data_IF_174898532257
#
_entry.id   IF_174898532257
#
_cell.length_a   1.000
_cell.length_b   1.000
_cell.length_c   1.000
_cell.angle_alpha   90.00
_cell.angle_beta   90.00
_cell.angle_gamma   90.00
#
_symmetry.space_group_name_H-M   'P 1'
#
loop_
_entity.id
_entity.type
_entity.pdbx_description
1 polymer ?
#
# COMPACT_ATOMS: atom_id res chain seq x y z
N UNK A 1 -22.43 2.93 7.35
CA UNK A 1 -21.27 3.34 7.24
C UNK A 1 -21.34 4.33 5.59
N UNK A 2 -20.81 5.52 6.26
CA UNK A 2 -21.12 6.78 4.91
C UNK A 2 -20.05 5.70 3.86
N UNK A 3 -20.93 5.83 2.45
CA UNK A 3 -20.15 5.47 1.34
C UNK A 3 -18.40 6.17 1.37
N UNK A 4 -17.40 5.32 0.90
CA UNK A 4 -16.41 5.63 0.58
C UNK A 4 -15.97 6.73 -0.30
N UNK A 5 -15.71 7.66 0.02
CA UNK A 5 -15.50 9.00 -0.60
C UNK A 5 -13.98 9.74 -0.69
N UNK A 6 -13.07 9.16 0.48
CA UNK A 6 -11.81 9.10 0.24
C UNK A 6 -11.06 8.44 0.99
N UNK A 7 -9.81 8.19 0.39
CA UNK A 7 -8.80 7.52 0.83
C UNK A 7 -8.34 8.31 2.00
N UNK A 8 -8.36 7.39 3.41
CA UNK A 8 -7.40 8.45 4.47
C UNK A 8 -7.23 7.30 5.76
N UNK A 9 -5.93 7.64 6.35
CA UNK A 9 -5.74 6.91 7.86
C UNK A 9 -5.00 5.79 7.02
N UNK A 10 -4.68 4.74 7.56
CA UNK A 10 -3.80 3.82 7.70
C UNK A 10 -4.53 2.85 6.60
N UNK A 11 -3.79 2.17 5.97
CA UNK A 11 -4.44 0.68 5.01
C UNK A 11 -2.86 0.16 5.06
N UNK A 12 -2.84 -1.07 5.05
CA UNK A 12 -2.28 -2.12 5.32
C UNK A 12 -1.82 -2.54 3.62
N UNK A 13 -0.11 -2.31 3.37
CA UNK A 13 -0.25 -3.10 2.14
C UNK A 13 0.08 -4.72 2.55
N UNK A 14 -1.07 -5.18 2.02
CA UNK A 14 -1.33 -6.79 2.96
C UNK A 14 -0.12 -7.72 2.03
N UNK A 15 0.73 -8.50 2.83
CA UNK A 15 1.09 -9.53 2.07
C UNK A 15 0.46 -10.77 1.76
N UNK A 16 1.01 -11.36 0.72
CA UNK A 16 0.24 -12.64 -0.04
C UNK A 16 1.30 -13.41 0.78
N UNK A 17 0.99 -14.65 1.62
CA UNK A 17 1.54 -15.76 2.04
C UNK A 17 1.86 -16.81 1.82
N UNK A 18 2.86 -17.75 1.34
CA UNK A 18 3.02 -18.83 0.31
C UNK A 18 3.85 -19.86 1.20
N UNK A 19 3.00 -21.30 0.95
CA UNK A 19 3.43 -22.40 1.24
C UNK A 19 3.67 -22.87 -0.19
N UNK A 20 5.09 -24.06 -0.14
CA UNK A 20 5.29 -25.13 -1.32
C UNK A 20 5.06 -24.42 -2.77
N UNK A 21 4.97 -23.53 -3.16
CA UNK A 21 4.40 -22.31 -4.09
C UNK A 21 3.06 -21.62 -3.96
N UNK A 22 2.35 -22.20 -3.16
CA UNK A 22 0.55 -21.59 -3.41
C UNK A 22 -0.03 -21.09 -2.34
N UNK A 23 -0.68 -19.93 -2.15
CA UNK A 23 -1.21 -19.49 -1.58
C UNK A 23 -1.87 -20.20 -0.37
N UNK A 24 -0.85 -19.30 0.79
CA UNK A 24 -1.38 -19.81 2.60
C UNK A 24 -2.60 -19.28 3.21
N UNK A 25 -3.88 -19.40 2.24
CA UNK A 25 -5.21 -18.99 2.81
C UNK A 25 -5.30 -18.70 4.45
N UNK A 26 -4.51 -20.11 5.25
CA UNK A 26 -4.60 -20.16 6.57
C UNK A 26 -3.98 -18.73 7.23
N UNK A 27 -2.92 -18.80 6.84
CA UNK A 27 -1.87 -17.49 7.40
C UNK A 27 -2.71 -16.24 6.74
N UNK A 28 -3.50 -15.99 5.78
CA UNK A 28 -3.92 -15.15 4.99
C UNK A 28 -4.95 -14.67 5.98
N UNK A 29 -6.09 -15.86 6.56
CA UNK A 29 -6.77 -14.90 7.30
C UNK A 29 -6.68 -14.86 8.77
N UNK A 30 -5.62 -15.33 9.31
CA UNK A 30 -4.87 -14.34 10.61
C UNK A 30 -4.40 -13.11 10.51
N UNK A 31 -3.77 -12.98 9.01
CA UNK A 31 -3.20 -11.38 9.12
C UNK A 31 -4.40 -10.59 9.36
N UNK A 32 -5.43 -11.43 8.05
CA UNK A 32 -6.88 -10.27 8.17
C UNK A 32 -7.44 -10.07 9.32
N UNK A 33 -7.50 -11.04 9.96
CA UNK A 33 -8.20 -11.04 11.22
C UNK A 33 -7.37 -9.92 12.42
N UNK A 34 -6.12 -10.05 11.96
CA UNK A 34 -5.03 -8.73 13.00
C UNK A 34 -5.49 -7.83 12.51
N UNK A 35 -5.36 -7.39 11.27
CA UNK A 35 -5.76 -5.97 10.58
C UNK A 35 -6.98 -5.95 11.16
N UNK A 36 -8.03 -6.54 10.91
CA UNK A 36 -9.34 -6.00 11.17
C UNK A 36 -9.81 -5.73 12.94
N UNK A 37 -8.90 -5.91 14.15
CA UNK A 37 -8.64 -5.91 15.11
C UNK A 37 -7.81 -5.15 15.82
N UNK A 38 -6.88 -4.29 14.55
CA UNK A 38 -5.76 -3.12 14.79
C UNK A 38 -6.68 -1.80 14.95
N UNK A 39 -7.53 -1.34 14.05
CA UNK A 39 -8.05 -0.26 13.89
C UNK A 39 -7.46 0.46 12.90
N UNK A 40 -6.82 -0.32 11.91
CA UNK A 40 -6.40 0.14 10.46
C UNK A 40 -7.79 0.41 9.40
N UNK A 41 -7.28 1.91 8.66
CA UNK A 41 -8.64 1.55 7.95
C UNK A 41 -9.25 0.89 6.49
N UNK A 42 -8.09 0.47 6.20
CA UNK A 42 -8.17 -0.57 5.28
C UNK A 42 -7.10 -1.09 4.59
N UNK A 43 -7.27 -2.36 3.29
CA UNK A 43 -6.33 -2.89 3.08
C UNK A 43 -6.11 -2.60 1.41
N UNK A 44 -4.86 -2.56 1.54
CA UNK A 44 -4.23 -2.67 -0.59
C UNK A 44 -4.30 -4.25 -0.81
N UNK A 45 -4.32 -4.36 -1.35
CA UNK A 45 -4.45 -5.82 -2.10
C UNK A 45 -3.71 -5.99 -3.12
N UNK A 46 -2.81 -7.15 -3.21
CA UNK A 46 -1.93 -7.84 -4.48
C UNK A 46 -0.94 -6.39 -5.16
N UNK A 47 -0.71 -5.34 -4.07
CA UNK A 47 0.10 -4.38 -4.65
C UNK A 47 1.70 -5.08 -4.27
N UNK A 48 2.51 -4.73 -4.50
CA UNK A 48 4.25 -4.77 -4.51
C UNK A 48 4.66 -5.98 -3.53
N UNK A 49 4.41 -5.21 -2.32
CA UNK A 49 4.09 -5.88 -0.54
C UNK A 49 3.58 -7.42 -1.10
N UNK A 50 2.32 -7.47 -1.51
CA UNK A 50 1.36 -8.45 -1.93
C UNK A 50 1.64 -9.71 -3.34
N UNK A 51 3.44 -9.53 -3.50
CA UNK A 51 4.00 -9.82 -4.88
C UNK A 51 3.05 -10.06 -6.20
N UNK A 52 2.39 -8.74 -6.61
CA UNK A 52 1.74 -8.81 -7.63
C UNK A 52 2.00 -9.83 -8.95
N UNK A 53 3.63 -9.68 -9.11
CA UNK A 53 4.11 -9.68 -10.46
C UNK A 53 4.07 -11.16 -10.47
N UNK A 54 3.99 -11.81 -9.60
CA UNK A 54 4.13 -13.76 -9.47
C UNK A 54 2.44 -13.98 -9.38
N UNK A 55 1.79 -13.66 -9.11
CA UNK A 55 0.06 -13.96 -8.80
C UNK A 55 -0.06 -14.14 -10.34
N UNK A 56 -1.01 -15.22 -11.06
CA UNK A 56 -2.29 -15.33 -12.18
C UNK A 56 -2.96 -14.52 -11.83
N UNK A 57 -3.99 -14.33 -13.03
CA UNK A 57 -4.80 -13.80 -12.62
C UNK A 57 -6.16 -14.20 -11.86
N UNK A 58 -5.83 -15.69 -12.39
CA UNK A 58 -6.82 -16.79 -11.43
C UNK A 58 -6.84 -16.71 -9.87
N UNK A 59 -5.55 -16.70 -9.51
CA UNK A 59 -4.83 -16.56 -7.78
C UNK A 59 -5.09 -14.96 -7.29
N UNK A 60 -5.37 -13.81 -8.08
CA UNK A 60 -5.59 -12.76 -7.52
C UNK A 60 -7.25 -12.53 -7.78
N UNK A 61 -8.02 -13.12 -8.35
CA UNK A 61 -9.01 -13.20 -8.07
C UNK A 61 -10.11 -14.04 -7.15
N UNK A 62 -9.19 -14.97 -6.78
CA UNK A 62 -9.10 -16.19 -5.72
C UNK A 62 -8.88 -15.61 -4.09
N UNK A 63 -7.52 -14.74 -4.33
CA UNK A 63 -7.26 -14.01 -3.04
C UNK A 63 -8.48 -12.91 -3.15
N UNK A 64 -8.57 -12.19 -3.73
CA UNK A 64 -9.58 -10.86 -3.67
C UNK A 64 -10.99 -11.19 -3.02
N UNK A 65 -11.56 -12.43 -3.34
CA UNK A 65 -12.80 -13.32 -3.23
C UNK A 65 -12.73 -13.63 -1.31
N UNK A 66 -11.42 -14.79 -1.40
CA UNK A 66 -11.44 -14.54 0.17
C UNK A 66 -11.28 -13.50 0.71
N UNK A 67 -10.57 -12.95 0.70
CA UNK A 67 -10.63 -11.26 1.21
C UNK A 67 -11.46 -10.67 1.52
N UNK A 68 -12.28 -10.48 0.45
CA UNK A 68 -13.91 -9.74 0.49
C UNK A 68 -14.31 -10.81 1.55
N UNK A 69 -14.72 -11.98 1.59
CA UNK A 69 -15.47 -12.88 2.50
C UNK A 69 -14.94 -12.66 3.90
N UNK A 70 -13.66 -13.06 4.30
CA UNK A 70 -12.91 -13.06 5.20
C UNK A 70 -13.37 -11.70 6.40
N UNK A 71 -12.82 -10.25 5.34
CA UNK A 71 -12.96 -9.37 6.21
C UNK A 71 -14.62 -8.66 6.39
N UNK A 72 -15.63 -8.98 5.73
CA UNK A 72 -17.41 -9.02 5.84
C UNK A 72 -17.64 -7.96 6.10
N UNK A 73 -16.75 -6.88 5.55
CA UNK A 73 -17.60 -5.56 5.20
C UNK A 73 -16.33 -4.51 6.39
N UNK A 74 -15.82 -5.01 7.17
CA UNK A 74 -14.94 -4.57 8.47
C UNK A 74 -14.05 -3.41 7.84
N UNK A 75 -13.25 -3.52 6.98
CA UNK A 75 -12.22 -2.99 5.93
C UNK A 75 -12.50 -2.46 4.63
N UNK A 76 -11.90 -1.26 4.66
CA UNK A 76 -12.12 -0.85 2.91
C UNK A 76 -11.03 -1.83 2.52
N UNK A 77 -11.23 -2.22 1.48
CA UNK A 77 -10.58 -3.01 0.35
C UNK A 77 -10.29 -2.41 -0.87
N UNK A 78 -8.67 -2.28 -0.90
CA UNK A 78 -8.24 -1.44 -2.23
C UNK A 78 -7.55 -2.65 -3.32
N UNK A 79 -8.14 -2.96 -4.20
CA UNK A 79 -7.54 -3.40 -5.40
C UNK A 79 -6.66 -3.46 -5.87
N UNK A 80 -4.98 -3.39 -6.37
CA UNK A 80 -4.27 -2.82 -7.41
C UNK A 80 -4.53 -3.22 -8.84
N UNK A 81 -4.48 -2.29 -9.43
CA UNK A 81 -4.59 -2.28 -10.82
C UNK A 81 -2.94 -1.81 -11.25
N UNK A 82 -2.18 -3.21 -12.20
CA UNK A 82 -0.67 -2.69 -12.27
C UNK A 82 -0.66 -3.08 -13.82
N UNK A 83 -1.72 -2.86 -14.52
CA UNK A 83 -1.30 -3.06 -16.20
C UNK A 83 -0.28 -2.15 -16.61
N UNK A 84 0.85 -2.34 -17.49
CA UNK A 84 1.21 -0.80 -18.13
C UNK A 84 0.73 -1.03 -19.71
N UNK A 85 -0.91 -1.90 -20.10
CA UNK A 85 -1.33 -1.86 -20.87
C UNK A 85 -2.57 -1.39 -20.77
N UNK A 86 -2.77 -0.15 -20.92
CA UNK A 86 -4.23 0.13 -20.67
C UNK A 86 -5.51 -0.54 -20.92
N UNK A 87 -5.35 -1.92 -22.23
CA UNK A 87 -6.73 -2.48 -22.26
C UNK A 87 -6.72 -3.58 -21.24
N UNK A 88 -5.86 -4.33 -20.32
CA UNK A 88 -5.38 -4.67 -19.60
C UNK A 88 -5.73 -4.46 -18.22
N UNK A 89 -5.55 -2.96 -17.62
CA UNK A 89 -5.95 -2.08 -16.66
C UNK A 89 -8.04 -2.32 -16.58
N UNK A 90 -8.23 -1.95 -18.01
CA UNK A 90 -9.89 -2.55 -17.86
C UNK A 90 -10.35 -3.47 -17.35
N UNK A 91 -9.84 -4.68 -18.40
CA UNK A 91 -10.06 -6.05 -18.02
C UNK A 91 -9.42 -6.50 -16.32
N UNK A 92 -8.99 -5.87 -15.77
CA UNK A 92 -8.81 -6.05 -14.27
C UNK A 92 -9.73 -5.16 -13.84
N UNK A 93 -9.96 -4.08 -13.80
CA UNK A 93 -10.84 -3.17 -13.36
C UNK A 93 -12.12 -3.92 -12.98
N UNK A 94 -12.97 -3.99 -14.31
CA UNK A 94 -14.18 -4.98 -14.33
C UNK A 94 -14.18 -6.46 -13.76
N UNK A 95 -13.37 -7.45 -13.47
CA UNK A 95 -13.20 -8.58 -13.07
C UNK A 95 -12.94 -7.65 -11.02
N UNK A 96 -12.17 -7.08 -10.92
CA UNK A 96 -12.00 -7.03 -9.38
C UNK A 96 -13.60 -6.35 -8.55
N UNK A 97 -14.11 -5.09 -10.10
CA UNK A 97 -15.29 -4.84 -9.35
C UNK A 97 -16.64 -5.93 -9.30
N UNK A 98 -16.35 -6.63 -9.60
CA UNK A 98 -17.60 -8.00 -10.04
C UNK A 98 -17.13 -8.84 -8.32
N UNK A 99 -15.94 -8.90 -8.10
CA UNK A 99 -15.44 -9.17 -6.81
C UNK A 99 -15.83 -8.63 -5.89
N UNK A 100 -16.39 -7.48 -5.57
CA UNK A 100 -16.23 -6.68 -4.20
C UNK A 100 -15.24 -5.75 -3.93
N UNK A 101 -14.65 -5.58 -4.73
CA UNK A 101 -13.23 -4.46 -3.96
C UNK A 101 -13.94 -2.73 -3.93
N UNK A 102 -13.80 -2.45 -2.98
CA UNK A 102 -13.96 -0.70 -2.74
C UNK A 102 -13.88 0.17 -3.20
N UNK A 103 -12.21 -0.08 -4.08
CA UNK A 103 -11.61 1.09 -5.17
C UNK A 103 -10.47 -0.06 -5.39
N UNK A 104 -9.68 1.13 -6.10
CA UNK A 104 -8.39 0.82 -6.85
C UNK A 104 -7.48 1.38 -6.31
N UNK A 105 -5.80 0.76 -6.50
CA UNK A 105 -4.90 1.59 -6.57
C UNK A 105 -4.54 1.50 -8.09
N UNK A 106 -4.51 2.64 -9.01
CA UNK A 106 -3.82 2.14 -9.84
C UNK A 106 -2.62 2.69 -10.59
N UNK A 107 -1.68 1.50 -10.76
CA UNK A 107 0.02 2.16 -10.94
C UNK A 107 0.18 2.29 -12.24
N UNK A 108 0.86 3.33 -12.19
CA UNK A 108 1.89 3.96 -13.19
C UNK A 108 2.20 3.00 -13.54
N UNK A 109 1.95 3.28 -15.02
CA UNK A 109 2.58 2.20 -16.00
C UNK A 109 4.17 2.13 -16.35
N UNK A 110 4.70 1.00 -16.01
CA UNK A 110 6.12 0.57 -15.60
C UNK A 110 6.30 -0.26 -17.58
N UNK A 111 7.64 0.20 -16.91
CA UNK A 111 8.75 -0.39 -18.28
C UNK A 111 8.66 0.47 -19.72
N UNK A 112 7.83 0.80 -20.16
CA UNK A 112 7.06 1.53 -21.39
C UNK A 112 7.19 3.13 -21.10
N UNK A 113 7.53 3.52 -19.81
CA UNK A 113 7.64 4.78 -19.47
C UNK A 113 6.81 6.10 -20.39
N UNK A 114 5.33 5.88 -20.41
CA UNK A 114 5.05 6.95 -21.06
C UNK A 114 5.06 8.92 -20.61
N UNK A 115 4.99 9.59 -21.83
CA UNK A 115 5.03 10.73 -21.48
C UNK A 115 3.27 11.10 -20.48
N UNK A 116 3.65 12.81 -20.02
CA UNK A 116 2.77 12.97 -18.95
C UNK A 116 1.34 12.69 -19.73
N UNK A 117 1.15 13.33 -21.11
CA UNK A 117 -0.26 13.20 -21.48
C UNK A 117 -0.49 11.67 -21.99
N UNK A 118 0.50 10.70 -21.74
CA UNK A 118 0.29 9.45 -22.37
C UNK A 118 -0.31 8.65 -20.86
N UNK A 119 0.37 9.00 -19.57
CA UNK A 119 -0.56 9.03 -18.59
C UNK A 119 -1.40 9.75 -18.32
N UNK A 120 -2.04 10.79 -18.43
CA UNK A 120 -3.20 11.66 -18.37
C UNK A 120 -4.71 10.86 -19.16
N UNK A 121 -3.83 10.08 -20.47
CA UNK A 121 -5.11 9.35 -21.11
C UNK A 121 -5.46 8.44 -20.89
N UNK A 122 -4.21 7.44 -20.24
CA UNK A 122 -4.03 6.22 -19.39
C UNK A 122 -5.19 5.81 -18.25
N UNK A 123 -4.47 6.94 -17.60
CA UNK A 123 -5.70 7.29 -15.69
C UNK A 123 -7.04 7.91 -16.53
N UNK A 124 -7.43 8.72 -17.56
CA UNK A 124 -8.33 9.31 -18.01
C UNK A 124 -9.81 8.04 -18.45
N UNK A 125 -9.09 7.05 -19.05
CA UNK A 125 -9.68 5.64 -19.54
C UNK A 125 -10.28 4.33 -18.37
N UNK A 126 -9.06 4.77 -17.49
CA UNK A 126 -9.16 4.22 -16.28
C UNK A 126 -10.41 4.61 -15.23
N UNK A 127 -10.46 5.97 -15.09
CA UNK A 127 -11.29 6.72 -14.49
C UNK A 127 -13.03 6.87 -15.12
N UNK A 128 -13.05 6.67 -16.55
CA UNK A 128 -14.17 6.35 -16.81
C UNK A 128 -14.65 4.89 -16.92
N UNK A 129 -13.96 3.93 -16.75
CA UNK A 129 -14.23 2.49 -16.51
C UNK A 129 -15.13 2.44 -15.68
N UNK A 130 -15.26 2.86 -14.13
CA UNK A 130 -15.53 2.82 -13.17
C UNK A 130 -16.16 3.90 -12.09
N UNK A 131 -17.08 3.84 -11.35
CA UNK A 131 -17.51 4.67 -10.35
C UNK A 131 -16.95 4.81 -9.16
N UNK A 132 -16.26 3.37 -9.20
CA UNK A 132 -15.52 3.55 -7.53
C UNK A 132 -14.26 4.49 -7.60
N UNK A 133 -13.46 4.90 -5.94
CA UNK A 133 -12.95 5.87 -5.78
C UNK A 133 -11.49 5.00 -6.56
N UNK A 134 -10.70 5.66 -7.27
CA UNK A 134 -9.19 5.56 -7.38
C UNK A 134 -7.99 6.46 -7.00
N UNK A 135 -7.18 6.00 -6.39
CA UNK A 135 -5.68 6.10 -6.05
C UNK A 135 -4.89 5.76 -6.97
N UNK A 136 -4.34 7.24 -7.54
CA UNK A 136 -3.23 7.32 -7.86
C UNK A 136 -1.72 6.35 -7.56
N UNK A 137 -1.00 5.56 -8.13
CA UNK A 137 0.23 5.18 -7.91
C UNK A 137 1.13 5.81 -8.44
N UNK A 138 2.15 6.72 -7.85
CA UNK A 138 3.28 6.95 -8.52
C UNK A 138 4.64 6.53 -7.42
N UNK A 139 5.22 5.60 -8.27
CA UNK A 139 7.01 5.48 -7.76
C UNK A 139 7.58 5.73 -8.81
N UNK A 140 8.12 6.56 -9.50
CA UNK A 140 9.02 6.97 -10.09
C UNK A 140 10.42 5.56 -9.88
N UNK A 141 10.79 5.43 -8.78
CA UNK A 141 11.63 4.29 -8.58
C UNK A 141 11.41 3.19 -9.70
N UNK A 142 10.06 2.57 -8.85
CA UNK A 142 9.42 1.14 -9.55
C UNK A 142 9.35 1.02 -11.09
N UNK A 143 8.30 2.47 -11.41
CA UNK A 143 7.90 2.07 -12.92
C UNK A 143 8.60 3.30 -13.78
N UNK A 144 9.82 3.55 -13.36
CA UNK A 144 10.67 4.61 -14.50
C UNK A 144 10.04 6.30 -14.82
N UNK A 145 8.92 6.30 -14.38
CA UNK A 145 8.24 7.67 -14.22
C UNK A 145 7.33 8.12 -13.25
N UNK A 146 7.21 9.34 -13.18
CA UNK A 146 6.36 9.63 -12.23
C UNK A 146 5.28 10.33 -12.76
N UNK A 147 4.25 10.76 -12.47
CA UNK A 147 2.80 11.48 -12.18
C UNK A 147 3.35 12.73 -12.17
N UNK A 148 3.44 13.36 -12.73
CA UNK A 148 3.81 15.25 -12.46
C UNK A 148 2.42 15.49 -11.77
N UNK A 149 2.61 16.94 -11.01
CA UNK A 149 1.34 17.39 -10.11
C UNK A 149 0.58 17.76 -10.76
N UNK A 150 0.69 18.48 -11.85
CA UNK A 150 0.24 19.01 -12.87
C UNK A 150 -1.10 17.87 -13.42
N UNK A 151 -0.54 16.85 -13.97
CA UNK A 151 -1.33 15.34 -14.94
C UNK A 151 -2.03 15.19 -13.76
N UNK A 152 -1.55 14.90 -12.20
CA UNK A 152 -2.43 14.65 -11.36
C UNK A 152 -3.72 15.56 -10.92
N UNK A 153 -3.82 17.26 -11.38
CA UNK A 153 -4.69 17.87 -11.12
C UNK A 153 -5.67 18.32 -11.76
N UNK A 154 -4.64 18.20 -13.51
CA UNK A 154 -5.92 17.73 -14.37
C UNK A 154 -6.99 17.00 -14.59
N UNK A 155 -5.98 15.49 -13.72
CA UNK A 155 -6.98 14.36 -13.81
C UNK A 155 -8.29 14.56 -12.75
N UNK A 156 -7.40 14.89 -11.81
CA UNK A 156 -8.43 15.53 -10.39
C UNK A 156 -9.40 16.43 -10.73
N UNK A 157 -9.62 17.41 -11.43
CA UNK A 157 -10.56 18.34 -12.10
C UNK A 157 -11.39 17.84 -13.25
N UNK A 158 -11.08 16.86 -13.97
CA UNK A 158 -12.23 16.10 -14.74
C UNK A 158 -12.99 14.71 -14.57
N UNK A 159 -11.88 13.78 -13.40
CA UNK A 159 -12.62 12.74 -13.04
C UNK A 159 -12.94 12.72 -11.72
N UNK A 160 -13.79 13.16 -11.00
CA UNK A 160 -14.21 12.65 -9.43
C UNK A 160 -13.93 11.85 -8.36
N UNK A 161 -13.90 10.67 -9.23
CA UNK A 161 -13.50 9.17 -9.03
C UNK A 161 -12.08 9.30 -8.00
N UNK A 162 -11.21 9.34 -9.25
CA UNK A 162 -9.65 10.41 -8.76
C UNK A 162 -9.50 11.29 -7.00
N UNK A 163 -9.29 10.74 -6.37
CA UNK A 163 -9.71 10.95 -5.15
C UNK A 163 -8.53 10.33 -4.07
N UNK A 164 -7.56 10.05 -4.33
CA UNK A 164 -5.97 10.01 -4.24
C UNK A 164 -4.78 9.96 -5.04
N UNK A 165 -3.41 10.45 -4.21
CA UNK A 165 -2.47 9.71 -5.18
C UNK A 165 -1.66 9.06 -3.93
N UNK A 166 -1.17 7.94 -3.96
CA UNK A 166 0.22 7.48 -2.86
C UNK A 166 0.99 7.94 -3.85
N UNK A 167 2.12 8.52 -2.87
CA UNK A 167 3.30 9.13 -3.44
C UNK A 167 4.15 8.02 -2.81
N UNK A 168 5.22 7.19 -3.40
CA UNK A 168 6.47 6.58 -3.11
C UNK A 168 7.70 7.24 -3.53
N UNK A 169 8.20 7.85 -2.69
CA UNK A 169 9.15 8.74 -2.74
C UNK A 169 9.38 9.19 -1.78
N UNK A 170 10.51 10.30 -1.28
CA UNK A 170 10.83 10.94 -0.38
C UNK A 170 11.00 12.50 -0.61
N UNK A 171 10.48 12.92 -1.19
CA UNK A 171 9.85 14.52 -1.34
C UNK A 171 9.42 15.38 -0.69
N UNK A 172 9.67 15.95 0.39
CA UNK A 172 8.95 16.89 0.68
C UNK A 172 8.49 18.10 -0.06
N UNK A 173 8.62 18.52 -0.99
CA UNK A 173 8.54 19.41 -1.86
C UNK A 173 7.70 18.86 -2.65
N UNK A 174 7.40 17.75 -3.26
CA UNK A 174 6.53 17.31 -3.95
C UNK A 174 5.47 17.20 -3.24
N UNK A 175 5.06 16.28 -2.04
CA UNK A 175 4.10 16.59 -1.50
C UNK A 175 3.63 17.50 -1.05
N UNK A 176 4.64 18.85 -0.81
CA UNK A 176 4.17 19.93 -0.67
C UNK A 176 3.72 20.84 -1.94
N UNK A 177 3.62 20.02 -3.14
CA UNK A 177 3.38 20.41 -4.60
C UNK A 177 1.72 20.12 -5.08
N UNK A 178 1.70 18.65 -4.17
CA UNK A 178 0.44 17.66 -4.35
C UNK A 178 -0.32 18.33 -3.47
N UNK A 179 -0.30 18.63 -2.31
CA UNK A 179 -1.19 19.21 -1.37
C UNK A 179 -1.44 20.42 -1.19
N UNK A 180 -0.84 21.48 -2.35
CA UNK A 180 -0.77 23.10 -3.00
C UNK A 180 -2.60 23.12 -2.60
N UNK A 181 -3.60 22.35 -3.64
CA UNK A 181 -4.09 22.87 -4.38
C UNK A 181 -5.66 23.01 -2.98
N UNK A 182 -5.47 21.94 -1.48
CA UNK A 182 -6.24 22.04 -0.42
C UNK A 182 -7.55 21.66 -1.23
N UNK A 183 -7.98 20.32 -2.26
CA UNK A 183 -9.05 19.69 -2.01
C UNK A 183 -9.39 19.09 -1.28
N UNK A 184 -10.52 19.10 -0.65
CA UNK A 184 -11.01 18.34 1.00
C UNK A 184 -11.55 17.27 0.22
N UNK A 185 -11.33 16.80 -1.08
CA UNK A 185 -11.84 15.96 -1.83
C UNK A 185 -11.13 14.36 -2.37
N UNK A 186 -9.55 15.38 -1.87
CA UNK A 186 -8.11 14.64 -2.55
C UNK A 186 -7.20 14.69 -1.76
N UNK A 187 -6.87 13.55 -1.70
CA UNK A 187 -5.85 13.06 -0.64
C UNK A 187 -4.60 12.65 -0.53
N UNK A 188 -3.30 13.34 -0.59
CA UNK A 188 -2.01 12.83 -0.40
C UNK A 188 -1.26 11.51 0.58
N UNK A 189 -1.65 10.60 0.21
CA UNK A 189 -1.14 9.11 0.48
C UNK A 189 0.02 8.78 0.63
N UNK A 190 0.82 8.35 2.07
CA UNK A 190 2.45 8.04 1.26
C UNK A 190 2.51 6.86 1.22
N UNK A 191 3.74 5.93 0.48
CA UNK A 191 3.53 4.63 0.57
C UNK A 191 5.10 4.42 1.33
N UNK A 192 5.82 5.16 2.14
CA UNK A 192 6.93 4.74 2.66
C UNK A 192 6.44 5.10 4.61
N UNK A 193 6.73 4.02 5.30
CA UNK A 193 6.45 4.62 6.63
C UNK A 193 7.62 4.89 7.33
N UNK A 194 8.99 5.51 6.67
CA UNK A 194 9.87 6.19 7.46
C UNK A 194 9.38 7.53 7.04
N UNK A 195 8.57 8.09 6.12
CA UNK A 195 8.54 9.35 5.55
C UNK A 195 6.53 9.49 6.30
N UNK A 196 6.22 8.65 6.67
CA UNK A 196 4.76 9.05 7.43
C UNK A 196 4.64 10.54 8.42
N UNK A 197 5.33 10.57 9.01
CA UNK A 197 5.42 12.08 9.77
C UNK A 197 5.97 13.13 9.30
N UNK A 198 7.19 13.05 8.58
CA UNK A 198 7.52 14.08 7.18
C UNK A 198 6.16 14.79 6.31
N UNK A 199 5.44 13.38 5.84
CA UNK A 199 4.52 13.96 4.82
C UNK A 199 3.32 14.61 5.69
N UNK A 200 2.76 14.00 6.88
CA UNK A 200 1.71 13.88 7.31
C UNK A 200 2.08 15.76 8.17
N UNK A 201 2.98 16.12 8.50
CA UNK A 201 3.12 17.37 8.36
C UNK A 201 2.98 18.71 7.50
N UNK A 202 3.28 18.15 6.33
CA UNK A 202 2.94 18.79 5.22
C UNK A 202 1.37 18.34 4.46
N UNK A 203 0.59 18.08 5.24
CA UNK A 203 -0.78 17.69 4.88
C UNK A 203 -0.95 16.28 4.54
N UNK A 204 -0.40 15.59 4.30
CA UNK A 204 -0.79 13.90 3.52
C UNK A 204 -1.46 12.97 4.46
N UNK A 205 -2.35 12.50 3.97
CA UNK A 205 -3.69 12.33 5.09
C UNK A 205 -3.67 10.70 5.34
N UNK A 206 -3.01 10.33 4.58
CA UNK A 206 -2.75 8.23 5.29
C UNK A 206 -1.46 7.77 5.17
N UNK A 207 -1.41 6.64 4.93
CA UNK A 207 -0.11 6.53 5.03
C UNK A 207 -0.28 4.47 4.16
N UNK A 208 0.22 4.10 3.05
CA UNK A 208 -0.32 2.75 2.66
C UNK A 208 1.28 2.04 3.54
N UNK A 209 0.91 0.98 4.41
CA UNK A 209 2.28 0.38 5.37
C UNK A 209 2.21 -0.34 4.78
N UNK A 210 4.17 -0.78 4.70
CA UNK A 210 4.41 -2.43 4.90
C UNK A 210 4.11 -2.76 5.98
N UNK A 211 5.09 -1.94 7.37
CA UNK A 211 5.05 -2.17 8.37
C UNK A 211 3.89 -2.43 9.37
N UNK A 212 2.82 -1.90 8.95
CA UNK A 212 1.50 -2.59 9.52
C UNK A 212 1.24 -4.08 9.23
N UNK A 213 1.88 -4.70 8.34
CA UNK A 213 1.32 -6.49 8.81
C UNK A 213 1.99 -6.81 9.72
N UNK A 214 2.77 -6.06 10.60
CA UNK A 214 3.82 -6.28 12.18
C UNK A 214 2.72 -5.48 13.25
N UNK A 215 3.16 -4.46 13.03
CA UNK A 215 2.74 -3.28 14.01
C UNK A 215 2.26 -2.38 13.75
N UNK A 216 0.82 -2.98 13.26
CA UNK A 216 -0.31 -2.46 13.00
C UNK A 216 -1.00 -1.19 13.95
N UNK A 217 -1.04 -2.21 15.04
CA UNK A 217 -1.37 -0.88 16.42
C UNK A 217 -0.73 0.24 16.59
N UNK A 218 0.67 -0.05 16.42
CA UNK A 218 1.38 1.25 16.69
C UNK A 218 1.38 2.42 15.83
N UNK A 219 0.86 1.81 14.42
CA UNK A 219 1.39 3.11 12.76
C UNK A 219 -0.34 3.33 13.54
N UNK A 220 -1.62 2.88 13.61
CA UNK A 220 -2.82 3.50 14.20
C UNK A 220 -2.57 4.18 15.13
N UNK A 221 -1.61 3.71 16.07
CA UNK A 221 -1.15 5.09 17.17
C UNK A 221 -0.77 6.05 17.14
N UNK A 222 0.58 5.93 15.67
CA UNK A 222 1.13 7.09 15.24
C UNK A 222 0.20 8.11 14.22
N UNK A 223 -0.58 7.77 13.84
CA UNK A 223 -1.51 8.26 12.69
C UNK A 223 -2.64 9.15 13.52
N UNK A 224 -2.93 8.13 15.03
CA UNK A 224 -3.82 8.92 15.91
C UNK A 224 -3.10 10.45 16.18
N UNK A 225 -2.09 10.10 17.17
CA UNK A 225 -1.28 11.24 17.78
C UNK A 225 -0.82 12.24 16.54
N UNK A 226 -0.63 12.19 15.24
CA UNK A 226 -0.64 13.27 14.30
C UNK A 226 -1.86 13.56 13.98
N UNK A 227 -3.32 13.21 14.14
CA UNK A 227 -4.37 13.15 13.68
C UNK A 227 -4.67 14.60 14.96
N UNK A 228 -4.37 14.31 16.48
CA UNK A 228 -4.27 15.02 17.69
C UNK A 228 -3.28 16.35 17.49
N UNK A 229 -2.80 16.64 16.72
CA UNK A 229 -1.69 17.71 16.19
C UNK A 229 -0.49 17.19 17.50
N UNK A 230 -0.20 16.28 18.34
CA UNK A 230 0.87 15.49 19.23
C UNK A 230 2.11 15.06 18.33
N UNK A 231 2.59 16.28 17.88
CA UNK A 231 3.89 15.33 17.04
C UNK A 231 5.37 15.63 17.84
N UNK A 232 5.19 16.08 19.31
CA UNK A 232 6.47 15.15 20.09
C UNK A 232 5.93 13.82 20.43
N UNK A 233 4.69 13.25 20.27
CA UNK A 233 4.48 12.00 20.92
C UNK A 233 4.70 10.79 19.72
N UNK A 234 4.84 11.58 18.62
CA UNK A 234 4.24 10.97 17.22
C UNK A 234 5.83 10.61 16.56
N UNK A 235 6.45 11.91 16.98
CA UNK A 235 8.04 11.67 16.50
C UNK A 235 8.86 10.54 17.69
N UNK A 236 8.50 10.51 18.82
CA UNK A 236 9.21 9.65 19.60
C UNK A 236 8.51 8.14 19.29
N UNK A 237 7.34 7.82 18.85
CA UNK A 237 7.06 6.65 18.53
C UNK A 237 7.97 6.25 17.15
N UNK A 238 7.93 7.39 15.99
CA UNK A 238 8.41 6.99 14.80
C UNK A 238 9.88 6.67 15.45
N UNK A 239 10.35 7.55 16.14
CA UNK A 239 12.11 7.22 16.46
C UNK A 239 12.16 6.05 17.17
N UNK A 240 11.27 5.05 17.84
CA UNK A 240 11.23 3.76 18.25
C UNK A 240 11.26 2.73 17.47
N UNK A 241 10.51 2.96 16.11
CA UNK A 241 10.23 1.90 14.95
C UNK A 241 11.19 2.54 13.96
N UNK A 242 11.88 3.39 13.95
CA UNK A 242 12.68 4.28 12.53
C UNK A 242 13.68 2.84 12.35
N UNK A 243 14.49 2.06 12.97
CA UNK A 243 15.31 1.05 12.92
C UNK A 243 14.25 -0.19 12.04
N UNK A 244 13.38 -0.49 12.24
CA UNK A 244 12.49 -1.29 11.61
C UNK A 244 12.11 -0.94 10.05
N UNK A 245 11.71 0.44 10.27
CA UNK A 245 11.36 0.90 8.94
C UNK A 245 12.29 1.14 7.87
N UNK A 246 13.44 1.09 7.94
CA UNK A 246 14.51 1.04 7.61
C UNK A 246 15.10 -0.59 7.34
N UNK A 247 15.08 -1.47 7.85
CA UNK A 247 15.14 -2.88 7.90
C UNK A 247 14.51 -2.99 7.12
N UNK A 248 12.88 -2.96 6.83
CA UNK A 248 11.52 -3.19 5.41
C UNK A 248 12.24 -2.77 4.21
N UNK A 249 13.56 -2.09 3.77
CA UNK A 249 14.04 -1.75 2.69
C UNK A 249 15.55 -2.35 2.33
N UNK A 250 15.69 -3.10 3.42
CA UNK A 250 17.56 -3.60 3.13
C UNK A 250 17.68 -4.41 1.74
N UNK A 251 16.20 -5.45 1.97
CA UNK A 251 16.22 -6.15 0.65
C UNK A 251 15.01 -5.71 -0.18
N UNK A 252 14.89 -6.19 -1.44
CA UNK A 252 13.42 -6.06 -2.39
C UNK A 252 12.24 -6.16 -1.21
N UNK A 253 11.44 -5.10 -1.03
CA UNK A 253 9.45 -5.77 -0.74
C UNK A 253 9.47 -6.66 -1.00
N UNK A 254 8.66 -7.66 -0.70
CA UNK A 254 8.22 -8.18 0.58
C UNK A 254 9.52 -8.91 1.83
N UNK A 255 10.33 -9.30 0.88
CA UNK A 255 11.02 -10.51 1.59
C UNK A 255 11.64 -9.94 2.89
N UNK A 256 11.96 -8.66 3.40
CA UNK A 256 12.06 -8.68 4.87
C UNK A 256 11.24 -8.70 5.32
N UNK A 257 9.77 -7.94 5.38
CA UNK A 257 8.38 -8.19 5.64
C UNK A 257 7.97 -9.61 6.34
N UNK A 258 7.97 -10.35 5.11
CA UNK A 258 7.68 -11.76 5.39
C UNK A 258 8.77 -12.67 6.07
N UNK A 259 9.73 -12.38 6.30
CA UNK A 259 11.06 -12.77 6.90
C UNK A 259 10.39 -12.25 8.35
N UNK A 260 10.10 -11.29 8.74
CA UNK A 260 9.77 -10.85 10.32
C UNK A 260 8.77 -11.24 10.36
N UNK A 261 7.53 -11.81 9.86
CA UNK A 261 6.38 -12.10 10.17
C UNK A 261 6.30 -14.00 10.12
N UNK A 262 7.19 -14.62 9.53
CA UNK A 262 7.41 -15.96 10.05
C UNK A 262 8.45 -15.76 11.27
N UNK A 263 9.24 -15.28 11.73
CA UNK A 263 10.08 -15.36 12.70
C UNK A 263 8.99 -14.84 14.02
N UNK A 264 7.97 -13.65 13.53
CA UNK A 264 6.94 -14.01 14.45
C UNK A 264 5.58 -14.65 14.47
N UNK A 265 5.93 -15.61 13.84
CA UNK A 265 4.93 -16.86 14.15
C UNK A 265 3.72 -16.24 13.21
N UNK A 266 3.48 -15.37 12.68
CA UNK A 266 2.62 -14.80 11.72
C UNK A 266 1.82 -15.32 10.84
N UNK A 267 2.94 -16.01 10.06
CA UNK A 267 2.76 -16.38 8.23
C UNK A 267 3.84 -17.96 9.14
N UNK A 268 2.97 -18.99 8.16
CA UNK A 268 3.79 -20.05 7.96
C UNK A 268 5.35 -20.48 7.66
N UNK A 269 5.46 -19.55 6.77
CA UNK A 269 6.49 -19.65 5.80
C UNK A 269 6.97 -17.84 4.98
N UNK A 270 8.10 -17.75 5.30
CA UNK A 270 8.46 -16.24 4.74
C UNK A 270 8.87 -16.73 2.95
N UNK A 271 8.43 -17.40 2.22
CA UNK A 271 8.84 -17.80 1.26
C UNK A 271 7.80 -16.82 0.08
N UNK A 272 8.45 -16.63 -0.85
CA UNK A 272 8.62 -15.51 -1.50
C UNK A 272 8.88 -16.35 -3.07
N UNK A 273 7.98 -15.92 -4.39
CA UNK A 273 8.01 -16.79 -5.45
C UNK A 273 9.41 -15.83 -6.79
N UNK A 274 10.19 -16.95 -7.15
CA UNK A 274 11.11 -15.98 -8.18
C UNK A 274 10.27 -14.90 -9.65
N UNK A 275 11.10 -13.79 -9.61
CA UNK A 275 12.38 -13.83 -9.03
C UNK A 275 13.63 -13.35 -8.13
N UNK A 276 12.27 -13.10 -6.75
CA UNK A 276 12.71 -12.60 -5.55
C UNK A 276 13.10 -13.98 -4.99
N UNK A 277 14.34 -14.08 -4.18
CA UNK A 277 14.34 -14.78 -2.84
C UNK A 277 14.95 -14.36 -2.16
N UNK A 278 14.86 -15.30 -0.73
CA UNK A 278 15.10 -15.33 0.32
C UNK A 278 16.27 -14.28 0.92
N UNK A 279 16.18 -13.87 2.23
CA UNK A 279 16.62 -12.84 2.57
C UNK A 279 18.34 -13.70 2.51
N UNK A 280 19.64 -12.58 2.30
CA UNK A 280 20.95 -12.93 2.44
C UNK A 280 21.53 -13.10 3.86
N UNK A 281 22.48 -14.07 4.45
CA UNK A 281 23.01 -14.30 5.26
C UNK A 281 23.39 -13.20 6.51
N UNK A 282 23.71 -12.72 5.40
CA UNK A 282 24.50 -11.13 6.00
C UNK A 282 22.95 -10.09 6.20
N UNK A 283 22.15 -10.09 5.82
CA UNK A 283 20.60 -9.41 6.30
C UNK A 283 19.72 -10.03 6.91
N UNK A 284 19.88 -11.35 6.90
CA UNK A 284 19.21 -12.11 8.10
C UNK A 284 20.01 -12.05 9.43
N UNK A 285 21.18 -11.80 9.72
CA UNK A 285 21.70 -11.08 10.99
C UNK A 285 21.36 -9.39 11.65
N UNK A 286 20.97 -9.10 10.64
CA UNK A 286 20.65 -7.56 10.75
C UNK A 286 19.19 -7.50 11.15
N UNK A 287 18.05 -8.07 10.35
CA UNK A 287 17.08 -8.28 10.47
C UNK A 287 17.07 -8.94 12.30
N UNK A 288 17.19 -9.99 12.68
CA UNK A 288 17.37 -10.12 14.02
C UNK A 288 17.50 -9.27 15.04
N UNK A 289 18.51 -8.37 14.48
CA UNK A 289 18.89 -7.26 15.47
C UNK A 289 17.44 -6.70 15.52
N UNK A 290 16.89 -6.23 14.18
CA UNK A 290 15.42 -5.39 14.76
C UNK A 290 14.48 -6.29 15.50
N UNK A 291 14.49 -7.43 14.98
CA UNK A 291 13.75 -8.54 16.36
C UNK A 291 14.00 -8.45 17.57
N UNK A 292 15.05 -8.14 17.97
CA UNK A 292 15.74 -8.30 19.50
C UNK A 292 15.39 -6.74 19.96
N UNK A 293 15.76 -5.98 19.23
CA UNK A 293 15.26 -4.31 19.71
C UNK A 293 13.88 -4.10 19.70
N UNK A 294 12.87 -5.29 19.20
CA UNK A 294 11.27 -4.97 19.41
C UNK A 294 10.89 -5.80 20.43
N UNK A 295 11.80 -6.69 21.13
CA UNK A 295 11.43 -7.49 22.09
C UNK A 295 10.54 -6.93 23.37
N UNK A 296 9.34 -7.56 23.40
CA UNK A 296 8.61 -6.28 24.52
C UNK A 296 8.54 -4.77 24.60
N UNK A 297 8.13 -4.86 23.24
CA UNK A 297 7.27 -3.59 22.10
C UNK A 297 6.40 -3.83 21.60
N UNK A 298 6.49 -5.44 20.66
CA UNK A 298 5.13 -5.42 20.41
C UNK A 298 4.88 -6.79 20.49
#
# INVERSE_FOLDING_TARGET
MAPFSSFQGICTALVTPFVDGKIDFASLKNLIERQCASGVHGLVLVEITGENPTLSDEERKELLSFVVETVGGRLQLLMTVDANDTRRALEQITAYETLGADGFLAVTPFYNQPTQNGLYLHFEVIAKATDKPICLYSSPFRCGVEIAPETVWRLRENHKNIVAIQENGSSCNRVAQLVKENDADFRVLTGEDVMMLPFFSLGAKGLVSVAANLISNEIVQLYQLVSENNFEAAADLHRRYYALFRALTIETNPVPIKYLLQRRGLIKSAEVRLPLCPLSEKNVAAMEKVLDGLNGKI
#
